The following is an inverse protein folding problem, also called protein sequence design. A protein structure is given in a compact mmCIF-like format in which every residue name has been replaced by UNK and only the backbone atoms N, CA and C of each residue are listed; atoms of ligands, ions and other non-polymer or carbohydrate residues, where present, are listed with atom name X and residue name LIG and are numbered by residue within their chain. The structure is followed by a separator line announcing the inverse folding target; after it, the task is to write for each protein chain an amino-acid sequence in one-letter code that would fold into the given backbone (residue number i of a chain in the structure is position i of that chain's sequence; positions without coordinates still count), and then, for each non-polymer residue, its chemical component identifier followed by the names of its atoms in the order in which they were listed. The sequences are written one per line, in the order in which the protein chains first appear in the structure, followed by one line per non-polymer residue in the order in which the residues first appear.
data_IF_226662172819
#
_entry.id   IF_226662172819
#
_cell.length_a   1.000
_cell.length_b   1.000
_cell.length_c   1.000
_cell.angle_alpha   90.00
_cell.angle_beta   90.00
_cell.angle_gamma   90.00
#
_symmetry.space_group_name_H-M   'P 1'
#
loop_
_entity.id
_entity.type
_entity.pdbx_description
1 polymer ?
#
# COMPACT_ATOMS: atom_id res chain seq x y z
N UNK A 1 8.59 7.28 -19.10
CA UNK A 1 7.67 8.57 -19.44
C UNK A 1 7.63 9.58 -18.18
N UNK A 2 8.06 10.91 -17.77
CA UNK A 2 7.30 11.54 -17.12
C UNK A 2 6.32 12.10 -17.22
N UNK A 3 4.94 11.18 -16.70
CA UNK A 3 4.08 11.83 -16.71
C UNK A 3 3.88 12.68 -15.55
N UNK A 4 3.70 13.83 -16.00
CA UNK A 4 3.44 14.62 -14.45
C UNK A 4 1.94 14.63 -13.75
N UNK A 5 2.15 14.38 -12.70
CA UNK A 5 0.65 14.29 -11.83
C UNK A 5 0.47 15.48 -10.98
N UNK A 6 -0.06 16.52 -11.15
CA UNK A 6 0.13 17.68 -9.90
C UNK A 6 -0.19 17.09 -8.72
N UNK A 7 0.19 17.63 -7.77
CA UNK A 7 0.57 16.89 -6.39
C UNK A 7 1.53 15.34 -6.12
N UNK A 8 1.80 15.17 -7.18
CA UNK A 8 2.71 13.66 -6.96
C UNK A 8 4.05 13.68 -7.51
N UNK A 9 4.85 13.66 -6.89
CA UNK A 9 6.25 13.17 -7.36
C UNK A 9 6.46 12.58 -7.84
N UNK A 10 7.06 11.74 -9.39
CA UNK A 10 7.04 10.80 -9.77
C UNK A 10 8.67 10.50 -10.22
N UNK A 11 9.39 9.68 -9.84
CA UNK A 11 10.66 9.23 -9.73
C UNK A 11 10.94 7.64 -9.80
N UNK A 12 12.00 7.28 -11.00
CA UNK A 12 12.70 6.34 -10.59
C UNK A 12 13.48 5.97 -9.29
N UNK A 13 13.17 4.38 -8.82
CA UNK A 13 13.93 3.82 -7.46
C UNK A 13 15.69 3.69 -7.97
N UNK A 14 16.07 4.26 -7.14
CA UNK A 14 17.91 3.89 -6.93
C UNK A 14 18.36 2.85 -7.77
N UNK A 15 17.40 1.64 -7.05
CA UNK A 15 18.28 0.36 -6.68
C UNK A 15 17.46 -0.04 -8.09
N UNK A 16 16.18 0.00 -8.18
CA UNK A 16 15.74 -0.63 -9.39
C UNK A 16 15.11 0.19 -10.30
N UNK A 17 15.46 0.05 -11.67
CA UNK A 17 14.16 1.00 -12.63
C UNK A 17 12.90 0.13 -13.10
N UNK A 18 12.10 -0.94 -12.12
CA UNK A 18 11.37 -1.73 -12.14
C UNK A 18 10.50 -1.26 -10.93
N UNK A 19 10.74 -0.23 -9.85
CA UNK A 19 10.32 0.37 -9.14
C UNK A 19 9.85 1.81 -9.53
N UNK A 20 8.27 2.45 -9.31
CA UNK A 20 8.25 3.47 -9.39
C UNK A 20 8.16 4.44 -7.31
N UNK A 21 8.90 5.40 -7.59
CA UNK A 21 9.00 6.25 -6.14
C UNK A 21 7.31 6.84 -6.80
N UNK A 22 7.04 7.17 -5.43
CA UNK A 22 5.40 8.37 -6.04
C UNK A 22 5.72 8.86 -4.55
N UNK A 23 5.99 10.78 -4.29
CA UNK A 23 5.26 11.13 -3.15
C UNK A 23 4.61 12.03 -2.85
N UNK A 24 3.66 12.09 -2.26
CA UNK A 24 2.00 12.87 -2.33
C UNK A 24 2.83 14.10 -1.59
N UNK A 25 2.47 15.07 -1.94
CA UNK A 25 3.05 16.86 -1.66
C UNK A 25 2.02 16.62 -0.70
N UNK A 26 2.25 17.52 0.50
CA UNK A 26 1.45 17.93 1.33
C UNK A 26 0.38 19.00 1.26
N UNK A 27 -0.05 19.60 0.02
CA UNK A 27 -1.12 20.16 -0.44
C UNK A 27 -2.32 18.73 -0.54
N UNK A 28 -1.99 17.71 -1.07
CA UNK A 28 -2.76 16.44 -1.64
C UNK A 28 -3.12 15.98 -0.34
N UNK A 29 -2.29 15.80 0.81
CA UNK A 29 -2.37 15.32 1.90
C UNK A 29 -2.82 16.17 2.64
N UNK A 30 -3.01 17.44 2.99
CA UNK A 30 -3.92 18.19 3.74
C UNK A 30 -5.44 18.77 3.00
N UNK A 31 -5.67 18.72 1.68
CA UNK A 31 -6.68 18.12 1.37
C UNK A 31 -7.74 16.83 1.18
N UNK A 32 -6.72 15.97 1.91
CA UNK A 32 -7.77 14.45 2.02
C UNK A 32 -7.88 14.79 3.15
N UNK A 33 -7.55 15.57 4.48
CA UNK A 33 -7.60 15.40 5.74
C UNK A 33 -9.03 15.72 5.77
N UNK A 34 -10.02 16.50 5.39
CA UNK A 34 -11.38 16.72 5.42
C UNK A 34 -12.40 15.09 4.86
N UNK A 35 -12.04 15.24 3.67
CA UNK A 35 -12.76 13.95 3.48
C UNK A 35 -12.38 12.51 3.69
N UNK A 36 -11.29 12.29 4.44
CA UNK A 36 -11.09 11.25 5.36
C UNK A 36 -11.84 11.22 6.55
N UNK A 37 -11.69 12.46 7.40
CA UNK A 37 -12.52 12.60 8.47
C UNK A 37 -13.64 12.47 8.89
N UNK A 38 -14.47 12.35 7.71
CA UNK A 38 -15.74 12.36 7.05
C UNK A 38 -16.77 11.04 7.55
N UNK A 39 -15.65 9.95 7.75
CA UNK A 39 -15.83 8.39 8.15
C UNK A 39 -14.70 8.13 9.29
N UNK A 40 -15.25 7.16 10.18
CA UNK A 40 -15.19 6.51 11.25
C UNK A 40 -14.23 5.71 10.22
N UNK A 41 -12.83 4.91 10.73
CA UNK A 41 -12.26 3.34 10.48
C UNK A 41 -13.04 2.70 10.39
N UNK A 42 -14.25 2.13 10.90
CA UNK A 42 -14.84 1.13 11.23
C UNK A 42 -15.87 1.11 9.94
N UNK A 43 -16.37 2.71 9.28
CA UNK A 43 -17.11 2.91 8.40
C UNK A 43 -16.59 2.07 6.96
N UNK A 44 -14.78 2.03 6.98
CA UNK A 44 -14.49 1.02 5.76
C UNK A 44 -14.38 -0.10 5.59
N UNK A 45 -14.99 -0.92 6.90
CA UNK A 45 -15.71 -2.40 7.23
C UNK A 45 -16.59 -2.30 6.88
N UNK A 46 -17.60 -1.50 7.29
CA UNK A 46 -18.98 -2.20 7.14
C UNK A 46 -19.47 -1.43 5.83
N UNK A 47 -19.60 -0.39 5.33
CA UNK A 47 -20.05 0.44 4.53
C UNK A 47 -19.25 0.69 3.34
N UNK A 48 -19.39 -0.34 2.52
CA UNK A 48 -18.77 -0.28 1.13
C UNK A 48 -17.78 0.97 0.11
N UNK A 49 -19.14 1.51 0.01
CA UNK A 49 -18.94 3.09 -0.50
C UNK A 49 -18.06 4.08 0.10
N UNK A 50 -17.89 3.75 1.36
CA UNK A 50 -17.11 4.62 1.92
C UNK A 50 -15.56 4.57 1.24
N UNK A 51 -14.99 3.31 1.29
CA UNK A 51 -14.12 3.00 0.60
C UNK A 51 -13.89 3.83 -0.73
N UNK A 52 -14.84 3.12 -1.60
CA UNK A 52 -14.70 3.84 -3.23
C UNK A 52 -14.71 5.61 -3.27
N UNK A 53 -15.58 6.30 -1.82
CA UNK A 53 -15.57 7.52 -2.02
C UNK A 53 -14.46 7.90 -1.53
N UNK A 54 -13.67 7.64 -0.30
CA UNK A 54 -12.21 7.74 -0.11
C UNK A 54 -10.81 7.58 -1.58
N UNK A 55 -11.45 6.45 -1.92
CA UNK A 55 -10.62 6.24 -3.47
C UNK A 55 -11.12 7.27 -4.16
N UNK A 56 -11.72 7.81 -4.59
CA UNK A 56 -12.25 8.96 -5.82
C UNK A 56 -11.87 10.36 -4.99
N UNK A 57 -11.76 10.65 -3.57
CA UNK A 57 -11.61 11.71 -2.96
C UNK A 57 -9.84 12.06 -3.37
N UNK A 58 -8.77 11.22 -3.17
CA UNK A 58 -7.79 10.39 -3.68
C UNK A 58 -7.31 11.31 -5.13
N UNK A 59 -8.41 10.15 -5.82
CA UNK A 59 -7.82 10.22 -7.67
C UNK A 59 -8.58 11.57 -8.55
N UNK A 60 -9.45 12.51 -7.69
CA UNK A 60 -9.81 13.87 -8.03
C UNK A 60 -8.97 14.68 -7.54
N UNK A 61 -8.39 14.67 -6.74
CA UNK A 61 -6.97 15.45 -6.52
C UNK A 61 -5.83 15.74 -7.84
N UNK A 62 -6.22 14.33 -8.25
CA UNK A 62 -4.74 14.04 -9.46
C UNK A 62 -5.50 14.47 -10.76
N UNK A 63 -6.40 14.75 -11.12
CA UNK A 63 -7.77 14.67 -11.96
C UNK A 63 -8.11 13.55 -12.92
N UNK A 64 -8.31 12.34 -11.96
CA UNK A 64 -8.38 10.92 -12.44
C UNK A 64 -6.96 10.58 -13.18
N UNK A 65 -6.09 11.02 -12.86
CA UNK A 65 -4.66 10.19 -13.05
C UNK A 65 -4.07 9.36 -12.38
N UNK A 66 -4.18 9.55 -11.21
CA UNK A 66 -3.47 8.51 -10.69
C UNK A 66 -3.88 7.02 -10.40
N UNK A 67 -4.96 7.02 -10.86
CA UNK A 67 -5.79 5.40 -10.87
C UNK A 67 -5.12 4.97 -11.90
N UNK A 68 -5.34 5.26 -13.69
CA UNK A 68 -4.71 5.39 -14.15
C UNK A 68 -3.23 4.80 -13.77
N UNK A 69 -2.45 5.60 -14.03
CA UNK A 69 -1.16 5.39 -13.66
C UNK A 69 -0.44 4.23 -12.98
N UNK A 70 -1.04 4.43 -11.65
CA UNK A 70 -0.67 3.09 -10.28
C UNK A 70 -1.06 1.97 -11.76
N UNK A 71 -2.16 1.67 -12.00
CA UNK A 71 -2.70 0.72 -13.22
C UNK A 71 -1.37 0.28 -14.42
N UNK A 72 -1.26 1.10 -14.92
CA UNK A 72 -0.14 1.13 -15.83
C UNK A 72 0.83 0.95 -15.23
N UNK A 73 1.84 1.27 -14.34
CA UNK A 73 2.77 0.75 -13.22
C UNK A 73 2.45 -1.09 -13.23
N UNK A 74 1.71 -1.44 -12.79
CA UNK A 74 1.43 -2.77 -12.30
C UNK A 74 1.37 -3.52 -13.31
N UNK A 75 1.02 -3.34 -14.43
CA UNK A 75 0.31 -3.82 -15.81
C UNK A 75 1.63 -4.08 -16.23
N UNK A 76 2.45 -3.83 -16.54
CA UNK A 76 3.97 -3.28 -17.68
C UNK A 76 4.78 -4.10 -16.99
N UNK A 77 5.21 -5.39 -17.74
CA UNK A 77 6.24 -5.91 -17.34
C UNK A 77 7.70 -5.78 -16.78
N UNK A 78 8.05 -4.42 -17.09
CA UNK A 78 9.09 -3.62 -17.38
C UNK A 78 9.22 -3.00 -15.98
N UNK A 79 7.81 -2.66 -15.35
CA UNK A 79 7.75 -2.01 -14.31
C UNK A 79 6.91 -3.03 -12.90
N UNK A 80 6.11 -3.07 -12.48
CA UNK A 80 5.20 -4.04 -11.77
C UNK A 80 5.02 -3.76 -10.20
N UNK A 81 6.03 -2.37 -10.02
CA UNK A 81 5.75 -2.20 -8.52
C UNK A 81 5.80 -0.61 -8.29
N UNK A 82 5.34 -0.52 -7.23
CA UNK A 82 5.30 1.11 -6.87
C UNK A 82 5.41 1.36 -5.22
N UNK A 83 6.47 2.35 -4.93
CA UNK A 83 6.12 2.66 -3.53
C UNK A 83 5.71 4.00 -3.41
N UNK A 84 4.96 4.38 -2.60
CA UNK A 84 4.18 5.71 -2.43
C UNK A 84 3.65 5.98 -1.32
N UNK A 85 4.18 7.05 -1.01
CA UNK A 85 4.76 7.68 0.86
C UNK A 85 4.01 9.32 0.84
N UNK A 86 3.80 9.86 1.95
CA UNK A 86 3.42 11.38 2.17
C UNK A 86 5.16 12.13 2.10
N UNK A 87 4.94 13.12 1.77
CA UNK A 87 6.33 13.93 1.61
C UNK A 87 6.83 14.12 2.98
N UNK A 88 6.14 14.38 3.92
CA UNK A 88 6.03 14.80 5.18
C UNK A 88 4.63 13.94 5.51
N UNK A 89 5.07 13.87 7.29
CA UNK A 89 4.43 13.15 8.30
C UNK A 89 4.34 14.27 8.53
N UNK A 90 3.06 14.92 9.41
CA UNK A 90 2.74 16.04 10.20
C UNK A 90 1.77 15.08 11.11
N UNK A 91 1.29 16.22 12.58
CA UNK A 91 0.63 15.39 13.54
C UNK A 91 -0.79 15.20 13.24
N UNK A 92 -1.46 15.82 11.82
CA UNK A 92 -2.54 15.77 11.21
C UNK A 92 -2.68 14.32 10.48
N UNK A 93 -1.38 13.46 10.32
CA UNK A 93 -1.71 12.57 9.54
C UNK A 93 -0.75 11.15 10.77
N UNK A 94 -2.36 10.43 11.52
CA UNK A 94 -2.11 9.69 12.15
C UNK A 94 -2.43 8.15 11.57
N UNK A 95 -2.46 6.99 12.28
CA UNK A 95 -2.87 5.53 11.97
C UNK A 95 -3.39 5.68 11.00
N UNK A 96 -4.65 6.10 11.76
CA UNK A 96 -6.06 5.76 11.13
C UNK A 96 -6.20 6.75 9.50
N UNK A 97 -5.60 8.21 9.54
CA UNK A 97 -5.00 8.32 8.24
C UNK A 97 -4.76 7.84 7.35
N UNK A 98 -3.42 7.09 7.72
CA UNK A 98 -2.38 6.28 6.61
C UNK A 98 -3.49 4.67 6.59
N UNK A 99 -4.00 3.99 7.04
CA UNK A 99 -5.02 3.08 6.72
C UNK A 99 -6.11 3.57 6.11
N UNK A 100 -6.76 4.62 6.12
CA UNK A 100 -7.63 5.43 4.86
C UNK A 100 -6.88 5.67 3.95
N UNK A 101 -5.82 5.84 3.51
CA UNK A 101 -4.88 6.36 2.31
C UNK A 101 -4.18 4.74 1.80
N UNK A 102 -4.12 3.79 2.51
CA UNK A 102 -3.89 2.74 1.71
C UNK A 102 -5.12 1.91 1.53
N UNK A 103 -6.29 1.79 2.22
CA UNK A 103 -7.75 1.88 1.26
C UNK A 103 -7.92 2.44 -0.05
N UNK A 104 -7.65 3.53 0.10
CA UNK A 104 -8.18 4.12 -1.09
C UNK A 104 -6.82 3.86 -1.80
N UNK A 105 -5.53 3.97 -1.90
CA UNK A 105 -4.66 3.37 -3.05
C UNK A 105 -5.36 2.20 -3.50
N UNK A 106 -5.36 1.32 -2.77
CA UNK A 106 -5.85 -0.25 -2.98
C UNK A 106 -7.25 -0.58 -3.85
N UNK A 107 -8.10 0.87 -3.62
CA UNK A 107 -9.57 0.90 -4.35
C UNK A 107 -9.28 1.49 -5.66
N UNK A 108 -8.06 2.52 -6.19
CA UNK A 108 -7.51 2.97 -7.43
C UNK A 108 -7.05 1.72 -8.15
N UNK A 109 -6.73 0.52 -7.69
CA UNK A 109 -6.05 -0.40 -8.72
C UNK A 109 -6.70 -1.59 -8.81
N UNK A 110 -7.76 -1.93 -7.59
CA UNK A 110 -9.20 -3.08 -7.82
C UNK A 110 -9.65 -3.02 -6.12
N UNK A 111 -10.27 -3.77 -6.11
CA UNK A 111 -11.30 -4.46 -5.05
C UNK A 111 -10.56 -5.59 -4.20
N UNK A 112 -9.99 -4.81 -3.12
CA UNK A 112 -9.02 -5.80 -2.41
C UNK A 112 -9.94 -6.95 -1.56
N UNK A 113 -9.07 -8.14 -1.52
CA UNK A 113 -9.83 -9.56 -0.91
C UNK A 113 -10.29 -9.15 0.57
N UNK A 114 -11.53 -9.52 1.03
CA UNK A 114 -11.48 -10.10 2.22
C UNK A 114 -10.78 -11.08 3.35
N UNK A 115 -9.91 -10.68 4.09
CA UNK A 115 -9.18 -11.33 4.75
C UNK A 115 -10.56 -12.07 5.60
N UNK A 116 -10.31 -13.44 5.71
CA UNK A 116 -10.55 -14.00 6.54
C UNK A 116 -10.32 -14.12 7.90
N UNK A 117 -8.89 -14.09 8.33
CA UNK A 117 -8.57 -14.70 9.40
C UNK A 117 -8.21 -13.06 10.68
N UNK A 118 -8.56 -12.28 9.35
CA UNK A 118 -8.42 -10.90 10.13
C UNK A 118 -10.01 -10.02 10.24
N UNK A 119 -10.99 -10.84 9.70
CA UNK A 119 -12.23 -10.21 9.25
C UNK A 119 -12.42 -8.98 9.19
N UNK A 120 -11.59 -8.61 8.13
CA UNK A 120 -11.61 -7.37 7.23
C UNK A 120 -11.00 -7.08 6.27
N UNK A 121 -10.71 -6.11 5.37
CA UNK A 121 -10.24 -6.02 3.90
C UNK A 121 -8.61 -5.69 4.06
N UNK A 122 -8.26 -5.62 5.48
CA UNK A 122 -6.97 -5.29 5.61
C UNK A 122 -6.46 -6.14 6.81
N UNK A 123 -5.31 -6.71 7.08
CA UNK A 123 -4.30 -7.20 8.05
C UNK A 123 -3.45 -6.29 9.15
N UNK A 124 -3.51 -6.39 10.09
CA UNK A 124 -1.83 -5.67 10.89
C UNK A 124 -1.50 -6.46 11.46
N UNK A 125 -0.36 -6.15 11.12
CA UNK A 125 0.90 -7.00 11.61
C UNK A 125 1.77 -6.43 12.72
N UNK A 126 1.83 -6.70 14.03
CA UNK A 126 2.95 -5.97 15.24
C UNK A 126 4.03 -7.26 15.14
N UNK A 127 5.13 -6.62 14.75
CA UNK A 127 6.09 -7.32 15.60
C UNK A 127 6.18 -7.57 17.08
N UNK A 128 6.02 -8.73 17.48
CA UNK A 128 6.42 -9.25 19.22
C UNK A 128 7.60 -9.60 19.04
N UNK A 129 8.09 -9.73 20.54
CA UNK A 129 9.67 -9.49 20.48
C UNK A 129 9.88 -10.92 21.55
N UNK A 130 8.61 -11.40 22.17
CA UNK A 130 8.06 -12.37 22.73
C UNK A 130 7.98 -13.73 23.12
N UNK A 131 7.91 -14.01 21.72
CA UNK A 131 7.36 -15.80 22.14
C UNK A 131 7.94 -16.24 20.52
N UNK A 132 8.61 -16.86 20.48
CA UNK A 132 9.61 -18.01 19.30
C UNK A 132 9.23 -19.17 19.25
N UNK A 133 8.15 -19.29 19.47
CA UNK A 133 6.48 -20.46 19.31
C UNK A 133 5.53 -19.98 18.39
N UNK A 134 5.27 -18.41 17.98
CA UNK A 134 4.34 -17.97 17.37
C UNK A 134 4.65 -17.69 15.85
N UNK A 135 3.39 -17.77 14.96
CA UNK A 135 3.80 -17.94 13.81
C UNK A 135 4.37 -17.02 13.05
N UNK A 136 5.65 -17.86 12.01
CA UNK A 136 6.60 -17.26 11.93
C UNK A 136 6.77 -15.49 10.78
N UNK A 137 5.45 -15.16 10.69
CA UNK A 137 5.12 -14.18 10.04
C UNK A 137 4.74 -12.98 11.19
N UNK A 138 5.30 -13.14 12.83
CA UNK A 138 5.41 -12.26 13.78
C UNK A 138 6.87 -12.28 13.91
N UNK A 139 7.98 -13.40 13.50
CA UNK A 139 9.02 -13.37 14.18
C UNK A 139 9.95 -12.27 13.94
N UNK A 140 10.74 -11.41 14.94
CA UNK A 140 11.26 -10.25 14.60
C UNK A 140 12.57 -11.04 14.10
N UNK A 141 12.91 -11.72 14.34
CA UNK A 141 14.65 -12.52 14.40
C UNK A 141 14.88 -13.46 12.98
N UNK A 142 13.65 -14.00 12.30
CA UNK A 142 13.73 -14.75 11.42
C UNK A 142 13.48 -14.03 9.77
N UNK A 143 14.56 -14.66 8.71
CA UNK A 143 14.28 -14.58 7.87
C UNK A 143 13.02 -14.90 6.73
N UNK A 144 12.19 -14.06 6.57
CA UNK A 144 11.31 -14.86 5.53
C UNK A 144 11.65 -15.40 3.99
N UNK A 145 11.58 -16.61 4.13
CA UNK A 145 11.88 -16.98 2.56
C UNK A 145 10.82 -16.37 1.34
N UNK A 146 12.23 -16.55 0.36
CA UNK A 146 10.96 -15.53 -1.21
C UNK A 146 9.91 -16.43 -1.53
N UNK A 147 8.39 -16.09 -1.28
CA UNK A 147 7.49 -17.13 -1.50
C UNK A 147 6.50 -15.53 -2.28
N UNK A 148 5.28 -16.64 -3.06
CA UNK A 148 3.79 -16.19 -3.16
C UNK A 148 2.67 -15.99 -2.65
N UNK A 149 2.47 -14.61 -2.40
CA UNK A 149 1.08 -14.64 -1.28
C UNK A 149 0.04 -15.09 -2.64
N UNK A 150 -1.20 -15.38 -1.04
CA UNK A 150 -2.63 -15.94 -1.98
C UNK A 150 -2.36 -17.74 -2.71
N UNK A 151 -1.07 -18.30 -2.56
CA UNK A 151 -0.86 -19.43 -3.54
C UNK A 151 -1.99 -20.34 -3.15
N UNK A 152 -2.53 -20.94 -2.14
CA UNK A 152 -3.19 -21.58 -1.51
C UNK A 152 -5.07 -21.16 -1.09
N UNK A 153 -5.17 -20.13 -1.35
CA UNK A 153 -6.96 -19.52 -1.32
C UNK A 153 -7.22 -19.11 -2.56
N UNK A 154 -8.67 -19.47 -1.86
CA UNK A 154 -9.70 -19.86 -3.68
C UNK A 154 -9.13 -18.39 -4.35
N UNK A 155 -9.31 -17.45 -4.09
CA UNK A 155 -9.33 -15.90 -4.63
C UNK A 155 -8.03 -15.79 -4.76
N UNK A 156 -7.64 -16.08 -6.17
CA UNK A 156 -5.94 -15.70 -6.13
C UNK A 156 -5.46 -13.85 -6.09
N UNK A 157 -4.43 -13.27 -5.27
CA UNK A 157 -4.19 -12.00 -5.41
C UNK A 157 -3.52 -11.94 -6.49
N UNK A 158 -3.87 -10.99 -7.35
CA UNK A 158 -3.12 -10.74 -8.15
C UNK A 158 -2.10 -9.31 -8.09
N UNK A 159 -2.40 -8.20 -6.93
CA UNK A 159 -1.51 -7.42 -6.36
C UNK A 159 -1.40 -7.80 -4.75
N UNK A 160 -0.05 -7.11 -4.12
CA UNK A 160 -0.08 -6.85 -2.81
C UNK A 160 0.08 -5.37 -2.45
N UNK A 161 -0.94 -5.12 -1.23
CA UNK A 161 -0.44 -3.91 -1.13
C UNK A 161 -0.09 -4.12 0.46
N UNK A 162 1.47 -3.70 0.88
CA UNK A 162 1.68 -3.23 2.60
C UNK A 162 2.10 -1.92 2.51
N UNK A 163 1.44 -2.01 3.87
CA UNK A 163 1.61 -0.40 3.96
C UNK A 163 2.17 -0.26 5.85
N UNK A 164 3.71 0.52 5.81
CA UNK A 164 4.37 0.39 7.07
C UNK A 164 3.64 1.57 7.73
N UNK A 165 3.18 1.87 8.67
CA UNK A 165 2.56 2.63 9.78
C UNK A 165 3.53 3.24 10.55
N UNK A 166 4.48 2.53 10.96
CA UNK A 166 5.43 2.75 12.45
C UNK A 166 6.79 1.93 11.96
N UNK A 167 7.86 2.47 12.57
CA UNK A 167 9.10 1.92 12.35
C UNK A 167 9.55 2.49 13.56
N UNK A 168 10.41 1.78 14.62
CA UNK A 168 11.18 1.82 15.72
C UNK A 168 12.48 1.23 16.19
N UNK A 169 13.39 1.76 15.90
CA UNK A 169 14.73 1.22 16.30
C UNK A 169 14.77 -0.20 15.61
N UNK A 170 14.14 -0.35 13.99
CA UNK A 170 14.15 -1.49 13.64
C UNK A 170 16.28 -1.39 12.84
N UNK A 171 16.51 -2.86 12.92
CA UNK A 171 17.23 -3.30 12.12
C UNK A 171 17.36 -4.35 11.04
N UNK A 172 17.42 -3.94 9.69
CA UNK A 172 16.80 -5.06 9.00
C UNK A 172 15.62 -5.12 8.82
N UNK A 173 14.84 -6.17 8.32
CA UNK A 173 12.99 -6.11 8.00
C UNK A 173 13.16 -5.44 6.24
N UNK A 174 14.18 -5.44 5.78
CA UNK A 174 13.46 -4.86 4.40
C UNK A 174 12.93 -6.20 3.43
N UNK A 175 12.36 -5.09 2.36
CA UNK A 175 11.40 -6.23 1.68
C UNK A 175 11.69 -6.37 0.24
N UNK A 176 12.14 -8.03 0.14
CA UNK A 176 13.06 -7.84 -0.89
C UNK A 176 11.86 -8.71 -1.95
N UNK A 177 12.04 -8.22 -3.26
CA UNK A 177 11.29 -8.45 -4.87
C UNK A 177 11.81 -9.05 -5.30
N UNK A 178 11.44 -10.69 -5.90
CA UNK A 178 12.05 -11.09 -7.20
C UNK A 178 11.03 -11.55 -8.32
N UNK A 179 11.40 -10.56 -9.72
CA UNK A 179 10.61 -10.56 -10.75
C UNK A 179 10.58 -11.94 -11.13
N UNK A 180 9.57 -12.60 -11.34
CA UNK A 180 9.50 -14.11 -11.83
C UNK A 180 9.76 -14.34 -12.91
N UNK A 181 10.05 -13.27 -13.71
CA UNK A 181 10.66 -13.76 -14.89
C UNK A 181 12.68 -14.23 -14.76
N UNK A 182 12.78 -13.90 -13.98
CA UNK A 182 14.31 -14.68 -13.31
C UNK A 182 14.10 -15.86 -12.82
N UNK A 183 13.07 -16.45 -12.19
CA UNK A 183 13.16 -18.00 -11.93
C UNK A 183 12.99 -18.83 -13.12
N UNK A 184 12.84 -18.35 -14.67
CA UNK A 184 12.43 -19.03 -16.22
C UNK A 184 13.95 -19.41 -16.71
N UNK A 185 14.77 -18.51 -16.41
CA UNK A 185 16.08 -18.78 -17.14
C UNK A 185 16.72 -20.03 -17.04
#
# INVERSE_FOLDING_TARGET
MSEKIDGFQIEKHELSSRIVNIDISDEVLSKLIFPFNKFDITALEYKPFTRFTIAKSLDDLSNNKLSKFLNEILKDRNTGCFIIKPQNLNSKIDDNFLVKLSTAISHLVGIPNYDAMAGKYYARFHVKHVDKSDSYLRKAYTNMDLHTDGTYVKEKTDWLLMSKLEERNAEGGETAMLHLSLIHI
#
